data_IF_153144998624
#
_entry.id   IF_153144998624
#
_cell.length_a   1.000
_cell.length_b   1.000
_cell.length_c   1.000
_cell.angle_alpha   90.00
_cell.angle_beta   90.00
_cell.angle_gamma   90.00
#
_symmetry.space_group_name_H-M   'P 1'
#
loop_
_entity.id
_entity.type
_entity.pdbx_description
1 polymer ?
#
# COMPACT_ATOMS: atom_id res chain seq x y z
N UNK A 1 -4.78 38.53 23.72
CA UNK A 1 -5.96 37.86 22.81
C UNK A 1 -5.74 38.00 21.31
N UNK A 2 -4.77 36.76 21.00
CA UNK A 2 -4.59 36.50 20.03
C UNK A 2 -5.62 35.43 18.77
N UNK A 3 -6.27 36.40 18.41
CA UNK A 3 -7.52 35.71 17.05
C UNK A 3 -5.96 34.88 15.89
N UNK A 4 -5.84 33.32 16.42
CA UNK A 4 -5.60 32.97 15.34
C UNK A 4 -6.49 32.32 14.56
N UNK A 5 -6.58 32.97 13.26
CA UNK A 5 -7.68 32.86 12.01
C UNK A 5 -7.28 31.13 11.77
N UNK A 6 -8.77 30.73 12.10
CA UNK A 6 -9.12 29.33 11.46
C UNK A 6 -9.04 29.13 9.85
N UNK A 7 -7.73 29.55 9.19
CA UNK A 7 -7.47 29.23 7.65
C UNK A 7 -8.51 28.19 7.44
N UNK A 8 -9.84 28.27 7.02
CA UNK A 8 -10.76 27.50 6.29
C UNK A 8 -9.82 26.35 5.63
N UNK A 9 -9.64 25.33 6.20
CA UNK A 9 -9.37 23.90 5.69
C UNK A 9 -10.57 23.53 4.50
N UNK A 10 -9.79 22.95 3.51
CA UNK A 10 -10.93 22.50 2.32
C UNK A 10 -10.79 21.43 2.75
N UNK A 11 -12.80 20.97 2.81
CA UNK A 11 -12.73 19.36 3.07
C UNK A 11 -12.89 18.72 1.58
N UNK A 12 -13.15 17.36 2.11
CA UNK A 12 -13.52 16.55 0.76
C UNK A 12 -14.64 16.55 -0.30
N UNK A 13 -15.97 17.32 0.49
CA UNK A 13 -16.72 17.85 -0.14
C UNK A 13 -16.64 19.15 -0.99
N UNK A 14 -16.08 19.89 -0.49
CA UNK A 14 -15.25 20.84 -1.38
C UNK A 14 -14.40 20.62 -2.47
N UNK A 15 -13.12 19.35 -2.22
CA UNK A 15 -12.52 19.21 -3.69
C UNK A 15 -12.97 18.55 -4.40
N UNK A 16 -14.38 17.60 -4.19
CA UNK A 16 -15.09 16.78 -5.22
C UNK A 16 -16.06 17.66 -5.77
N UNK A 17 -16.08 18.79 -5.21
CA UNK A 17 -16.89 19.98 -5.82
C UNK A 17 -15.85 20.84 -7.26
N UNK A 18 -15.10 20.52 -6.90
CA UNK A 18 -13.96 21.04 -7.95
C UNK A 18 -13.98 20.36 -8.52
N UNK A 19 -13.57 18.89 -8.51
CA UNK A 19 -12.92 18.05 -9.53
C UNK A 19 -14.17 16.32 -9.55
N UNK A 20 -14.91 17.08 -10.04
CA UNK A 20 -15.53 15.90 -10.74
C UNK A 20 -15.97 14.58 -11.71
N UNK A 21 -14.33 14.58 -12.11
CA UNK A 21 -13.96 13.80 -13.25
C UNK A 21 -12.71 13.16 -12.48
N UNK A 22 -12.75 11.87 -11.79
CA UNK A 22 -11.20 11.99 -11.67
C UNK A 22 -10.85 10.41 -11.29
N UNK A 23 -9.47 9.77 -12.03
CA UNK A 23 -9.06 8.83 -11.77
C UNK A 23 -8.49 8.44 -10.16
N UNK A 24 -8.68 7.33 -9.54
CA UNK A 24 -8.17 6.94 -8.07
C UNK A 24 -6.77 5.72 -8.41
N UNK A 25 -5.86 6.30 -7.99
CA UNK A 25 -4.54 4.67 -7.41
C UNK A 25 -5.16 4.20 -6.30
N UNK A 26 -5.35 2.89 -7.08
CA UNK A 26 -6.59 2.38 -6.08
C UNK A 26 -5.80 0.75 -5.38
N UNK A 27 -5.45 0.81 -4.14
CA UNK A 27 -4.29 -0.19 -3.43
C UNK A 27 -5.44 -1.11 -2.88
N UNK A 28 -6.50 -0.71 -2.37
CA UNK A 28 -7.42 -1.42 -1.59
C UNK A 28 -6.72 -1.41 0.00
N UNK A 29 -5.79 -0.69 0.26
CA UNK A 29 -5.42 0.10 1.63
C UNK A 29 -6.95 1.09 2.03
N UNK A 30 -6.93 1.30 3.39
CA UNK A 30 -7.77 1.76 4.14
C UNK A 30 -8.12 3.15 3.43
N UNK A 31 -6.86 3.93 3.43
CA UNK A 31 -7.00 5.29 2.60
C UNK A 31 -7.40 5.43 1.24
N UNK A 32 -7.18 4.27 0.64
CA UNK A 32 -7.75 4.27 -1.09
C UNK A 32 -8.89 4.10 -1.00
N UNK A 33 -9.64 3.40 -0.08
CA UNK A 33 -10.37 2.79 0.34
C UNK A 33 -11.66 4.06 0.47
N UNK A 34 -11.10 4.51 1.58
CA UNK A 34 -11.57 5.79 1.76
C UNK A 34 -12.10 6.89 1.11
N UNK A 35 -10.92 7.24 0.66
CA UNK A 35 -10.91 7.80 -0.74
C UNK A 35 -11.63 7.91 -1.81
N UNK A 36 -11.77 6.66 -2.17
CA UNK A 36 -12.66 5.84 -3.20
C UNK A 36 -13.92 5.88 -2.90
N UNK A 37 -14.76 5.53 -1.70
CA UNK A 37 -16.28 6.20 -1.27
C UNK A 37 -16.27 7.34 -1.12
N UNK A 38 -15.28 8.11 -0.26
CA UNK A 38 -15.65 9.64 -0.64
C UNK A 38 -15.92 10.11 -1.92
N UNK A 39 -15.43 9.95 -3.00
CA UNK A 39 -15.41 10.23 -4.26
C UNK A 39 -16.88 9.63 -4.40
N UNK A 40 -17.45 8.89 -5.06
CA UNK A 40 -18.91 8.00 -4.75
C UNK A 40 -20.23 9.17 -3.52
N UNK A 41 -19.63 9.00 -2.59
CA UNK A 41 -20.43 10.09 -1.96
C UNK A 41 -20.73 11.34 -2.41
N UNK A 42 -19.49 11.71 -2.45
CA UNK A 42 -19.99 13.34 -3.64
C UNK A 42 -20.22 13.09 -4.68
N UNK A 43 -20.53 12.37 -5.80
CA UNK A 43 -21.06 12.30 -7.11
C UNK A 43 -20.34 12.30 -7.73
N UNK A 44 -18.81 12.16 -7.43
CA UNK A 44 -17.95 12.52 -8.43
C UNK A 44 -17.77 11.44 -9.70
N UNK A 45 -17.53 11.58 -10.63
CA UNK A 45 -17.30 10.43 -11.97
C UNK A 45 -15.95 10.06 -11.87
N UNK A 46 -15.99 8.81 -11.32
CA UNK A 46 -14.92 8.18 -10.93
C UNK A 46 -14.79 6.22 -11.23
N UNK A 47 -13.07 6.42 -11.80
CA UNK A 47 -12.70 5.29 -11.86
C UNK A 47 -11.82 4.41 -10.84
N UNK A 48 -11.56 3.90 -10.45
CA UNK A 48 -10.26 3.03 -9.81
C UNK A 48 -9.65 2.36 -10.66
N UNK A 49 -8.01 2.46 -10.54
CA UNK A 49 -7.18 1.62 -11.12
C UNK A 49 -6.16 1.16 -9.98
N UNK A 50 -6.75 -0.29 -10.00
CA UNK A 50 -5.27 -1.16 -9.72
C UNK A 50 -4.08 -1.55 -10.33
N UNK A 51 -2.77 -1.44 -10.10
CA UNK A 51 -1.69 -1.83 -10.74
C UNK A 51 -1.23 -3.14 -10.42
N UNK A 52 -1.30 -4.23 -10.88
CA UNK A 52 -0.71 -6.15 -10.53
C UNK A 52 0.45 -5.91 -10.85
N UNK A 53 1.20 -6.31 -10.21
CA UNK A 53 2.71 -6.24 -10.28
C UNK A 53 3.41 -7.70 -9.39
N UNK A 54 4.66 -7.96 -9.28
CA UNK A 54 5.33 -8.95 -8.62
C UNK A 54 5.23 -8.24 -7.06
N UNK A 55 5.18 -7.05 -7.20
CA UNK A 55 5.19 -6.26 -5.95
C UNK A 55 4.39 -6.41 -4.48
N UNK A 56 3.08 -6.80 -5.45
CA UNK A 56 1.16 -6.77 -4.27
C UNK A 56 1.38 -8.40 -4.54
N UNK A 57 1.19 -8.80 -3.37
CA UNK A 57 0.86 -10.10 -2.97
C UNK A 57 -0.50 -10.60 -3.69
N UNK A 58 -1.08 -11.66 -3.39
CA UNK A 58 -1.94 -12.25 -4.55
C UNK A 58 -3.61 -11.66 -2.85
N UNK A 59 -3.09 -11.81 -2.11
CA UNK A 59 -4.19 -11.40 -1.01
C UNK A 59 -4.80 -9.65 -1.14
N UNK A 60 -3.52 -8.96 -1.43
CA UNK A 60 -3.85 -7.27 -1.81
C UNK A 60 -4.73 -7.23 -2.38
N UNK A 61 -4.48 -7.94 -3.58
CA UNK A 61 -5.00 -7.71 -5.16
C UNK A 61 -6.83 -8.32 -5.17
N UNK A 62 -6.78 -9.45 -3.97
CA UNK A 62 -8.05 -10.05 -3.97
C UNK A 62 -8.57 -9.21 -3.14
N UNK A 63 -8.25 -8.47 -2.05
CA UNK A 63 -8.99 -7.85 -1.03
C UNK A 63 -9.17 -5.98 -1.67
N UNK A 64 -7.98 -5.83 -2.91
CA UNK A 64 -8.75 -4.49 -3.57
C UNK A 64 -9.73 -4.82 -4.51
N UNK A 65 -10.01 -6.09 -5.35
CA UNK A 65 -11.40 -5.99 -5.96
C UNK A 65 -12.48 -6.19 -4.85
N UNK A 66 -12.23 -7.24 -4.27
CA UNK A 66 -13.42 -7.17 -2.83
C UNK A 66 -14.05 -5.79 -2.75
N UNK A 67 -13.13 -4.91 -2.03
CA UNK A 67 -13.56 -3.30 -1.79
C UNK A 67 -14.21 -2.35 -2.65
N UNK A 68 -13.91 -2.71 -3.91
CA UNK A 68 -13.95 -1.94 -5.31
C UNK A 68 -15.35 -2.48 -5.45
N UNK A 69 -15.71 -3.72 -5.10
CA UNK A 69 -17.13 -4.18 -5.82
C UNK A 69 -17.91 -3.88 -4.56
N UNK A 70 -17.80 -4.10 -3.50
CA UNK A 70 -18.49 -3.36 -2.20
C UNK A 70 -19.07 -1.99 -2.08
N UNK A 71 -18.06 -1.55 -2.70
CA UNK A 71 -18.08 0.20 -3.01
C UNK A 71 -19.09 0.49 -4.25
N UNK A 72 -19.24 -1.01 -5.33
CA UNK A 72 -19.79 -0.66 -6.50
C UNK A 72 -19.48 -0.05 -7.59
N UNK A 73 -18.13 0.21 -6.90
CA UNK A 73 -16.36 1.14 -8.18
C UNK A 73 -16.29 0.64 -8.98
N UNK A 74 -16.13 1.38 -10.38
CA UNK A 74 -15.59 0.38 -11.50
C UNK A 74 -13.98 0.28 -11.25
N UNK A 75 -13.32 -1.03 -11.27
CA UNK A 75 -11.94 -1.06 -11.43
C UNK A 75 -11.25 -1.29 -12.40
N UNK A 76 -10.51 -0.45 -12.77
CA UNK A 76 -9.78 -1.08 -14.01
C UNK A 76 -8.26 -1.87 -13.59
N UNK A 77 -7.66 -3.32 -13.78
CA UNK A 77 -7.11 -3.73 -13.44
C UNK A 77 -5.54 -3.48 -14.43
N UNK A 78 -4.75 -2.85 -14.27
CA UNK A 78 -3.39 -2.81 -15.19
C UNK A 78 -2.13 -3.58 -15.00
N UNK A 79 -1.80 -4.70 -15.55
CA UNK A 79 -0.54 -5.35 -15.71
C UNK A 79 0.28 -4.75 -15.51
N UNK A 80 1.85 -4.45 -14.84
CA UNK A 80 2.67 -3.74 -15.01
C UNK A 80 3.74 -5.28 -14.42
N UNK A 81 5.06 -5.20 -15.37
CA UNK A 81 6.29 -6.23 -15.00
C UNK A 81 7.24 -4.66 -14.90
N UNK A 82 7.36 -4.32 -13.61
CA UNK A 82 8.27 -3.61 -13.27
C UNK A 82 9.46 -3.75 -12.61
N UNK A 83 10.00 -5.08 -12.66
CA UNK A 83 11.33 -6.01 -12.76
C UNK A 83 11.74 -5.50 -14.09
N UNK A 84 11.13 -5.23 -15.38
CA UNK A 84 11.63 -5.04 -16.82
C UNK A 84 12.49 -3.77 -16.43
N UNK A 85 12.17 -2.92 -15.50
CA UNK A 85 13.18 -1.56 -15.67
C UNK A 85 14.42 -1.61 -14.61
N UNK A 86 15.55 -1.75 -14.93
CA UNK A 86 16.49 -2.38 -14.29
C UNK A 86 16.95 -1.57 -13.31
N UNK A 87 15.91 -0.24 -13.09
CA UNK A 87 16.73 0.70 -11.97
C UNK A 87 15.63 0.42 -10.60
N UNK A 88 14.62 -0.26 -10.89
CA UNK A 88 13.64 -1.31 -10.03
C UNK A 88 14.02 -2.33 -9.24
N UNK A 89 14.85 -3.22 -10.31
CA UNK A 89 15.47 -4.76 -10.59
C UNK A 89 16.94 -4.28 -9.11
N UNK A 90 17.73 -3.63 -9.36
CA UNK A 90 18.64 -3.27 -8.73
C UNK A 90 18.84 -3.02 -7.30
N UNK A 91 17.25 -2.64 -6.82
CA UNK A 91 16.69 -2.11 -5.89
C UNK A 91 18.00 -0.99 -4.85
N UNK A 92 17.93 -0.30 -5.66
CA UNK A 92 18.32 1.04 -4.76
C UNK A 92 17.85 1.72 -4.23
N UNK A 93 18.52 3.04 -3.38
CA UNK A 93 17.74 4.08 -2.86
C UNK A 93 16.78 4.68 -3.48
N UNK A 94 15.94 4.69 -4.63
CA UNK A 94 15.44 5.12 -5.36
C UNK A 94 14.55 4.69 -6.10
N UNK A 95 14.72 3.28 -5.83
CA UNK A 95 13.87 2.51 -6.47
C UNK A 95 12.46 2.77 -6.33
N UNK A 96 12.24 3.44 -5.27
CA UNK A 96 10.48 3.67 -4.81
C UNK A 96 10.30 4.71 -6.08
N UNK A 97 10.96 5.80 -6.09
CA UNK A 97 10.49 6.85 -7.26
C UNK A 97 10.99 6.24 -8.79
N UNK A 98 11.27 5.44 -9.02
CA UNK A 98 11.13 4.60 -10.64
C UNK A 98 9.86 4.16 -10.27
N UNK A 99 9.92 3.02 -9.25
CA UNK A 99 8.30 2.53 -9.55
C UNK A 99 7.21 3.14 -9.35
N UNK A 100 6.88 4.28 -8.28
CA UNK A 100 5.75 4.77 -8.55
C UNK A 100 5.81 5.57 -9.88
N UNK A 101 7.28 6.58 -10.71
CA UNK A 101 7.00 6.93 -11.84
C UNK A 101 6.06 5.89 -12.92
N UNK A 102 6.75 4.48 -12.62
CA UNK A 102 6.39 3.47 -13.86
C UNK A 102 4.74 3.18 -13.99
N UNK A 103 4.20 3.03 -12.27
CA UNK A 103 3.03 2.89 -11.64
C UNK A 103 2.31 3.69 -12.15
N UNK A 104 2.59 4.89 -11.41
CA UNK A 104 1.72 6.40 -11.96
C UNK A 104 1.35 6.69 -13.73
N UNK A 105 2.27 6.29 -14.01
CA UNK A 105 2.80 6.19 -15.83
C UNK A 105 1.44 5.92 -16.47
N UNK A 106 1.64 4.55 -15.90
CA UNK A 106 0.69 3.55 -16.83
C UNK A 106 -0.65 3.78 -16.30
N UNK A 107 -0.88 4.28 -15.09
CA UNK A 107 -2.32 4.59 -14.62
C UNK A 107 -2.88 5.98 -15.63
N UNK A 108 -1.92 7.01 -15.28
CA UNK A 108 -2.26 8.47 -16.24
C UNK A 108 -2.36 7.87 -17.71
N UNK A 109 -1.94 7.05 -18.40
CA UNK A 109 -2.05 6.79 -19.75
C UNK A 109 -3.49 6.26 -19.94
N UNK A 110 -3.58 4.95 -18.88
CA UNK A 110 -4.74 4.10 -19.14
C UNK A 110 -5.87 5.46 -18.70
N UNK A 111 -6.22 6.04 -17.59
CA UNK A 111 -7.29 7.08 -17.52
C UNK A 111 -7.29 7.90 -18.41
N UNK A 112 -6.38 8.77 -19.23
CA UNK A 112 -6.67 9.50 -20.31
C UNK A 112 -7.21 8.71 -21.57
N UNK A 113 -7.26 7.48 -21.85
CA UNK A 113 -7.55 6.94 -22.78
C UNK A 113 -9.29 6.35 -21.98
N UNK A 114 -9.68 6.41 -21.09
CA UNK A 114 -10.89 6.22 -20.60
C UNK A 114 -11.41 7.91 -20.18
N UNK A 115 -10.87 8.73 -20.26
CA UNK A 115 -10.97 10.33 -20.72
C UNK A 115 -11.41 11.22 -18.91
N UNK A 116 -9.95 10.52 -18.49
CA UNK A 116 -9.82 11.05 -16.77
C UNK A 116 -8.58 11.80 -16.74
N UNK A 117 -8.89 13.35 -16.62
CA UNK A 117 -7.32 13.79 -16.30
C UNK A 117 -6.64 14.21 -15.04
N UNK A 118 -7.45 13.66 -14.01
CA UNK A 118 -7.18 13.73 -12.49
C UNK A 118 -6.79 12.81 -11.59
N UNK A 119 -5.34 12.46 -11.70
CA UNK A 119 -5.53 11.38 -10.63
C UNK A 119 -5.02 11.35 -9.62
N UNK A 120 -5.76 10.74 -8.41
CA UNK A 120 -5.87 11.17 -6.92
C UNK A 120 -5.33 9.80 -6.58
N UNK A 121 -4.30 9.73 -5.16
CA UNK A 121 -3.68 8.47 -4.23
C UNK A 121 -4.33 9.01 -2.99
N UNK A 122 -3.76 7.99 -2.71
CA UNK A 122 -4.55 7.72 -0.86
C UNK A 122 -3.25 8.26 0.15
N UNK A 123 -3.13 9.17 -0.06
CA UNK A 123 -1.77 9.67 0.56
C UNK A 123 -2.35 10.92 1.90
N UNK A 124 -1.83 10.35 3.02
CA UNK A 124 -3.15 11.32 3.95
C UNK A 124 -1.70 12.30 4.96
N UNK A 125 -2.57 12.89 5.39
CA UNK A 125 -1.16 13.86 6.61
C UNK A 125 -0.45 13.09 7.66
N UNK A 126 -0.67 12.02 7.89
CA UNK A 126 0.38 11.33 8.63
C UNK A 126 1.74 10.45 8.00
N UNK A 127 1.63 10.68 6.49
CA UNK A 127 3.20 10.17 5.70
C UNK A 127 3.72 11.32 5.67
N UNK A 128 5.13 10.71 6.13
CA UNK A 128 5.89 12.42 6.26
C UNK A 128 6.40 12.32 4.73
N UNK A 129 6.92 13.47 4.71
CA UNK A 129 6.75 14.12 3.17
C UNK A 129 8.40 14.25 2.81
N UNK A 130 9.62 14.33 3.56
CA UNK A 130 11.15 14.75 3.62
C UNK A 130 11.54 13.52 3.16
N UNK A 131 12.31 13.32 2.66
CA UNK A 131 13.05 12.76 1.62
C UNK A 131 12.53 11.21 1.29
N UNK A 132 11.10 11.27 0.87
CA UNK A 132 10.78 9.93 0.44
C UNK A 132 10.84 9.72 -1.13
N UNK A 133 11.75 8.98 -1.85
CA UNK A 133 11.70 8.85 -3.38
C UNK A 133 10.28 8.86 -3.96
N UNK A 134 9.51 7.93 -3.79
CA UNK A 134 8.44 8.34 -4.47
C UNK A 134 6.97 9.43 -3.80
N UNK A 135 7.59 10.23 -3.13
CA UNK A 135 6.94 11.31 -2.76
C UNK A 135 7.09 12.38 -3.85
N UNK A 136 8.46 12.28 -4.23
CA UNK A 136 9.03 13.34 -5.72
C UNK A 136 8.28 12.82 -7.04
N UNK A 137 7.98 11.70 -6.98
CA UNK A 137 7.85 11.05 -8.33
C UNK A 137 6.07 11.15 -8.50
N UNK A 138 5.71 11.69 -7.75
CA UNK A 138 4.19 12.12 -7.32
C UNK A 138 3.89 13.52 -7.83
N UNK A 139 4.60 14.50 -6.97
CA UNK A 139 4.93 15.65 -7.71
C UNK A 139 4.96 16.14 -8.64
N UNK A 140 5.96 15.75 -9.42
CA UNK A 140 6.73 15.62 -11.17
C UNK A 140 5.35 14.98 -11.70
N UNK A 141 4.68 14.35 -11.13
CA UNK A 141 3.11 13.22 -12.09
C UNK A 141 2.33 13.98 -11.74
N UNK A 142 2.32 15.23 -11.03
CA UNK A 142 1.08 15.61 -10.46
C UNK A 142 -0.10 15.12 -10.13
N UNK A 143 0.04 14.57 -9.33
CA UNK A 143 -1.11 13.15 -8.92
C UNK A 143 -1.19 14.07 -7.48
N UNK A 144 -2.65 14.31 -7.58
CA UNK A 144 -3.30 15.04 -6.26
C UNK A 144 -3.71 14.37 -4.75
N UNK A 145 -3.34 14.71 -3.86
CA UNK A 145 -3.52 13.72 -2.24
C UNK A 145 -4.89 14.23 -1.71
N UNK A 146 -5.71 14.41 -2.05
CA UNK A 146 -7.08 14.75 -0.83
C UNK A 146 -6.88 14.93 0.24
N UNK A 147 -6.82 13.01 0.91
CA UNK A 147 -6.73 12.99 1.97
C UNK A 147 -5.59 13.97 2.67
N UNK A 148 -4.59 14.12 1.69
CA UNK A 148 -3.44 14.86 2.81
C UNK A 148 -3.82 16.88 2.65
N UNK A 149 -4.14 16.87 1.52
CA UNK A 149 -4.82 18.73 1.28
C UNK A 149 -5.93 18.77 2.48
N UNK A 150 -6.77 17.98 2.62
CA UNK A 150 -8.00 17.91 3.73
C UNK A 150 -7.27 17.99 5.18
N UNK A 151 -6.43 17.53 5.50
CA UNK A 151 -5.10 17.85 6.47
C UNK A 151 -5.88 16.18 7.16
N UNK A 152 -6.19 15.19 6.64
CA UNK A 152 -6.75 13.58 7.41
C UNK A 152 -5.81 12.85 7.89
N UNK A 153 -5.62 12.43 9.11
CA UNK A 153 -4.59 11.78 9.81
C UNK A 153 -4.94 10.16 9.08
N UNK A 154 -4.00 9.19 9.59
CA UNK A 154 -4.27 7.67 9.19
C UNK A 154 -5.07 7.72 10.34
N UNK A 155 -5.36 7.89 11.60
CA UNK A 155 -6.00 7.82 12.80
C UNK A 155 -7.33 8.09 12.15
N UNK A 156 -7.49 9.77 11.99
CA UNK A 156 -8.90 10.11 11.78
C UNK A 156 -9.29 9.27 10.49
N UNK A 157 -8.42 9.08 9.45
CA UNK A 157 -9.06 7.98 8.34
C UNK A 157 -10.10 6.77 9.07
N UNK A 158 -9.07 6.24 9.83
CA UNK A 158 -9.68 4.86 10.58
C UNK A 158 -10.98 4.88 11.11
N UNK A 159 -11.12 6.07 11.55
CA UNK A 159 -12.24 6.32 12.71
C UNK A 159 -13.46 6.76 11.51
N UNK A 160 -13.22 7.07 10.61
CA UNK A 160 -14.26 7.85 9.70
C UNK A 160 -14.40 6.58 9.18
N UNK A 161 -13.91 5.88 8.47
CA UNK A 161 -13.68 4.28 7.88
C UNK A 161 -14.83 3.83 8.30
N UNK A 162 -14.78 3.58 9.94
CA UNK A 162 -15.22 2.91 10.86
C UNK A 162 -16.48 3.40 11.01
N UNK A 163 -16.87 4.68 11.23
CA UNK A 163 -18.24 5.18 11.55
C UNK A 163 -19.02 5.19 10.20
N UNK A 164 -18.35 4.62 9.02
CA UNK A 164 -18.91 4.31 7.54
C UNK A 164 -19.26 3.11 7.05
N UNK A 165 -18.94 2.55 8.34
CA UNK A 165 -18.65 0.55 7.87
C UNK A 165 -18.09 0.38 7.15
N UNK A 166 -17.15 0.92 6.30
CA UNK A 166 -15.76 0.33 5.79
C UNK A 166 -14.98 -0.91 6.35
N UNK A 167 -15.01 -2.07 5.91
CA UNK A 167 -14.44 -3.32 6.66
C UNK A 167 -12.91 -2.79 6.35
N UNK A 168 -12.13 -2.28 5.59
CA UNK A 168 -11.17 -1.99 5.39
C UNK A 168 -10.41 -0.80 6.64
N UNK A 169 -11.54 -0.44 7.56
CA UNK A 169 -10.88 0.27 8.90
C UNK A 169 -9.97 -1.01 9.68
N UNK A 170 -10.27 -1.64 9.66
CA UNK A 170 -9.34 -2.60 10.68
C UNK A 170 -8.22 -3.31 9.39
N UNK A 171 -7.93 -3.03 8.18
CA UNK A 171 -6.45 -3.24 7.64
C UNK A 171 -5.57 -3.38 8.39
N UNK A 172 -4.63 -4.14 8.23
CA UNK A 172 -2.82 -3.25 8.81
C UNK A 172 -2.49 -2.56 7.83
N UNK A 173 -1.47 -1.72 8.57
CA UNK A 173 -0.59 -1.63 6.62
C UNK A 173 0.47 -2.42 6.18
N UNK A 174 0.22 -2.91 4.80
CA UNK A 174 0.86 -3.84 4.55
C UNK A 174 1.90 -3.01 2.79
N UNK A 175 3.35 -2.77 3.89
CA UNK A 175 4.21 -2.54 2.64
C UNK A 175 4.27 -3.62 1.16
N UNK A 176 4.52 -2.79 0.26
CA UNK A 176 5.22 -3.53 -1.07
C UNK A 176 6.09 -5.02 -0.61
N UNK A 177 5.91 -6.28 -1.31
CA UNK A 177 7.29 -7.17 -0.80
C UNK A 177 8.46 -6.72 -1.52
N UNK A 178 8.60 -5.84 -2.20
CA UNK A 178 10.08 -5.57 -2.50
C UNK A 178 10.94 -4.92 -0.92
N UNK A 179 10.03 -4.50 -0.24
CA UNK A 179 10.77 -4.10 0.99
C UNK A 179 10.68 -5.39 1.94
N UNK A 180 10.86 -6.44 1.38
CA UNK A 180 11.32 -7.59 2.30
C UNK A 180 12.88 -8.18 2.11
N UNK A 181 13.12 -7.17 0.62
CA UNK A 181 14.59 -7.26 0.50
C UNK A 181 15.56 -5.97 0.49
N UNK A 182 16.44 -6.80 1.42
CA UNK A 182 17.65 -5.47 1.73
C UNK A 182 17.79 -4.53 0.29
N UNK A 183 18.21 -3.20 0.57
CA UNK A 183 18.53 -2.33 -0.39
C UNK A 183 19.55 -2.53 -0.79
N UNK A 184 20.11 -2.34 -2.41
CA UNK A 184 21.21 -2.84 -2.87
C UNK A 184 21.27 -4.12 -3.26
N UNK A 185 20.16 -4.58 -2.39
CA UNK A 185 20.30 -6.33 -3.57
C UNK A 185 19.33 -6.58 -4.31
N UNK A 186 19.21 -7.09 -5.76
CA UNK A 186 18.42 -7.37 -6.37
C UNK A 186 17.57 -8.04 -6.20
N UNK A 187 16.34 -7.42 -6.69
CA UNK A 187 14.88 -8.21 -6.33
C UNK A 187 14.20 -9.12 -7.68
N UNK A 188 14.30 -10.48 -7.73
CA UNK A 188 14.13 -11.37 -8.54
C UNK A 188 12.38 -11.79 -8.49
N UNK A 189 12.38 -12.53 -9.28
CA UNK A 189 10.49 -12.72 -9.55
C UNK A 189 10.43 -14.02 -8.10
N UNK A 190 11.46 -15.18 -8.42
CA UNK A 190 11.76 -15.83 -7.50
C UNK A 190 11.43 -15.47 -5.73
N UNK A 191 12.13 -14.57 -5.85
CA UNK A 191 12.88 -14.07 -4.55
C UNK A 191 10.86 -13.35 -3.65
N UNK A 192 10.53 -12.74 -4.88
CA UNK A 192 8.97 -12.29 -3.95
C UNK A 192 8.17 -13.42 -4.03
N UNK A 193 8.14 -14.32 -4.98
CA UNK A 193 7.27 -15.66 -4.71
C UNK A 193 7.71 -16.38 -3.17
N UNK A 194 8.81 -16.66 -3.26
CA UNK A 194 9.09 -17.34 -1.93
C UNK A 194 8.97 -16.76 -0.70
N UNK A 195 9.35 -15.19 -0.62
CA UNK A 195 8.49 -14.21 0.47
C UNK A 195 7.28 -14.40 0.72
N UNK A 196 6.81 -14.01 -0.58
CA UNK A 196 4.73 -14.28 -0.52
C UNK A 196 4.73 -15.27 0.16
N UNK A 197 4.61 -16.62 -0.21
CA UNK A 197 4.67 -18.02 0.53
C UNK A 197 4.38 -18.06 1.49
N UNK A 198 6.23 -17.59 2.14
CA UNK A 198 6.28 -17.78 3.82
C UNK A 198 5.37 -16.54 4.09
N UNK A 199 4.97 -15.24 3.99
CA UNK A 199 3.93 -14.59 4.28
C UNK A 199 2.51 -15.17 4.32
N UNK A 200 1.88 -15.82 3.33
CA UNK A 200 0.59 -16.18 3.40
C UNK A 200 0.80 -17.50 4.11
N UNK A 201 1.71 -18.15 5.03
CA UNK A 201 1.89 -19.25 5.55
C UNK A 201 1.68 -18.82 6.94
N UNK A 202 2.67 -17.66 7.39
CA UNK A 202 1.91 -16.95 8.60
C UNK A 202 1.15 -16.51 8.60
N UNK A 203 0.49 -15.77 7.79
CA UNK A 203 -1.27 -15.18 7.62
C UNK A 203 -2.21 -16.89 8.05
N UNK A 204 -2.05 -17.91 7.11
CA UNK A 204 -2.86 -19.08 7.62
C UNK A 204 -3.07 -19.13 9.25
N UNK A 205 -1.62 -19.45 9.55
CA UNK A 205 -1.13 -19.60 11.13
C UNK A 205 -1.99 -18.18 12.35
N UNK A 206 -2.49 -17.19 11.80
CA UNK A 206 -3.03 -16.22 12.06
C UNK A 206 -2.66 -15.09 13.04
N UNK A 207 -1.07 -14.90 12.22
CA UNK A 207 -0.55 -13.53 12.31
C UNK A 207 -0.72 -12.41 11.41
N UNK A 208 -0.59 -11.00 11.81
CA UNK A 208 -1.34 -10.15 11.30
C UNK A 208 -0.60 -8.51 10.88
N UNK A 209 0.09 -8.74 12.08
CA UNK A 209 1.26 -7.23 11.78
C UNK A 209 2.53 -8.12 11.73
N UNK A 210 3.22 -8.87 10.74
CA UNK A 210 4.81 -9.39 10.48
C UNK A 210 5.32 -8.99 9.33
N UNK A 211 6.61 -9.18 9.47
CA UNK A 211 7.14 -9.57 7.76
C UNK A 211 8.26 -10.85 7.68
N UNK A 212 8.50 -10.98 6.86
CA UNK A 212 9.70 -12.29 6.56
C UNK A 212 10.53 -11.50 5.52
N UNK A 213 11.71 -10.95 5.91
CA UNK A 213 12.65 -10.33 5.12
C UNK A 213 13.76 -11.51 4.92
N UNK A 214 14.06 -11.30 3.33
CA UNK A 214 15.00 -12.07 2.67
C UNK A 214 16.29 -11.83 2.67
N UNK A 215 17.13 -12.02 3.73
CA UNK A 215 18.54 -11.80 4.07
C UNK A 215 19.59 -13.01 3.21
N UNK A 216 19.83 -12.94 2.19
CA UNK A 216 20.75 -14.00 1.03
C UNK A 216 19.80 -15.12 1.02
N UNK A 217 20.08 -16.68 1.93
CA UNK A 217 19.44 -17.53 1.89
C UNK A 217 18.50 -17.75 3.20
N UNK A 218 18.40 -16.70 4.11
CA UNK A 218 18.05 -16.78 5.81
C UNK A 218 17.00 -16.40 5.09
N UNK A 219 15.69 -16.59 5.97
CA UNK A 219 14.50 -16.25 6.42
C UNK A 219 14.64 -14.93 8.15
N UNK A 220 14.39 -14.22 8.15
CA UNK A 220 14.24 -13.11 8.98
C UNK A 220 13.20 -12.71 9.37
N UNK A 221 12.69 -13.55 10.44
CA UNK A 221 10.70 -13.09 10.69
C UNK A 221 11.39 -11.79 11.71
N UNK A 222 10.20 -10.89 11.36
CA UNK A 222 9.90 -9.87 12.52
C UNK A 222 8.27 -9.66 12.72
N UNK A 223 8.23 -9.76 14.49
CA UNK A 223 6.71 -10.24 15.08
C UNK A 223 6.25 -8.63 15.74
N UNK A 224 5.39 -8.25 16.13
CA UNK A 224 4.96 -7.61 16.99
C UNK A 224 5.13 -8.63 18.48
N UNK A 225 5.18 -7.18 19.57
CA UNK A 225 5.36 -7.62 20.96
C UNK A 225 4.14 -8.77 21.48
N UNK A 226 3.16 -8.81 20.65
CA UNK A 226 2.18 -9.13 21.09
C UNK A 226 1.98 -10.59 20.13
N UNK A 227 2.59 -11.12 19.43
CA UNK A 227 2.65 -12.20 18.50
C UNK A 227 4.07 -12.93 18.97
N UNK A 228 5.12 -12.46 19.79
CA UNK A 228 6.51 -12.83 20.02
C UNK A 228 6.13 -13.76 20.87
N UNK A 229 5.60 -14.55 21.76
CA UNK A 229 5.37 -15.80 22.63
C UNK A 229 4.68 -16.74 21.00
N UNK A 230 3.35 -16.51 20.74
CA UNK A 230 2.93 -16.88 20.07
C UNK A 230 4.14 -17.83 18.76
N UNK A 231 4.27 -16.46 18.12
CA UNK A 231 5.54 -16.73 17.15
C UNK A 231 6.74 -18.34 17.69
N UNK A 232 6.65 -18.57 18.56
CA UNK A 232 7.58 -19.23 19.34
C UNK A 232 6.65 -20.74 19.35
N UNK A 233 5.21 -20.34 19.53
CA UNK A 233 4.93 -21.67 20.02
C UNK A 233 4.25 -22.59 18.42
N UNK A 234 5.02 -21.81 17.42
CA UNK A 234 4.94 -22.62 16.14
C UNK A 234 5.63 -22.31 15.63
N UNK A 235 6.96 -22.49 16.52
CA UNK A 235 8.88 -22.65 16.12
C UNK A 235 8.85 -24.04 14.85
N UNK A 236 7.78 -24.88 15.02
CA UNK A 236 8.31 -26.20 14.74
C UNK A 236 7.71 -25.92 13.31
N UNK A 237 6.64 -26.10 13.25
CA UNK A 237 5.57 -25.79 11.89
C UNK A 237 6.25 -24.81 10.79
N UNK A 238 6.73 -23.59 11.58
CA UNK A 238 7.38 -22.97 10.49
C UNK A 238 9.02 -23.08 10.44
N UNK A 239 9.71 -23.36 11.00
CA UNK A 239 10.76 -24.10 10.47
C UNK A 239 10.97 -25.00 9.57
N UNK A 240 9.94 -26.57 9.79
CA UNK A 240 9.51 -26.90 8.43
C UNK A 240 9.08 -26.99 7.44
N UNK A 241 8.04 -25.59 7.45
CA UNK A 241 7.88 -25.40 5.68
C UNK A 241 9.00 -23.96 4.87
N UNK A 242 9.57 -23.06 6.16
CA UNK A 242 10.08 -22.01 5.75
C UNK A 242 11.78 -22.93 4.81
N UNK A 243 12.31 -24.01 5.67
CA UNK A 243 13.65 -24.65 5.49
C UNK A 243 13.01 -25.06 3.13
N UNK A 244 12.06 -25.03 3.41
CA UNK A 244 11.66 -25.68 1.99
C UNK A 244 11.76 -24.59 0.59
N UNK A 245 12.09 -23.46 1.06
CA UNK A 245 12.78 -22.56 1.00
C UNK A 245 14.02 -21.86 1.20
N UNK A 246 14.34 -21.60 2.40
CA UNK A 246 15.50 -20.94 3.33
C UNK A 246 16.75 -22.22 3.62
N UNK A 247 17.55 -21.41 3.42
CA UNK A 247 19.01 -22.14 4.40
C UNK A 247 18.50 -22.20 5.44
N UNK A 248 18.35 -20.94 6.04
CA UNK A 248 18.13 -20.64 7.67
C UNK A 248 16.91 -19.64 7.97
N UNK A 249 16.17 -19.79 9.54
CA UNK A 249 14.72 -19.15 9.88
C UNK A 249 15.15 -18.58 10.78
N UNK A 250 15.24 -17.72 10.92
CA UNK A 250 15.89 -17.01 12.14
C UNK A 250 14.25 -15.89 12.90
N UNK A 251 14.05 -15.72 14.05
CA UNK A 251 13.28 -14.28 14.74
C UNK A 251 14.19 -13.08 15.20
N UNK A 252 13.55 -11.89 14.67
CA UNK A 252 14.07 -10.72 15.08
C UNK A 252 14.25 -10.77 16.59
N UNK A 253 14.53 -10.63 17.34
CA UNK A 253 14.39 -9.71 19.29
C UNK A 253 13.69 -8.56 19.21
N UNK A 254 14.13 -8.07 17.74
CA UNK A 254 13.76 -6.85 18.18
C UNK A 254 12.04 -6.00 17.39
N UNK A 255 11.53 -6.23 18.39
CA UNK A 255 10.05 -5.98 17.94
C UNK A 255 9.47 -4.79 17.54
N UNK A 256 8.45 -5.48 16.08
CA UNK A 256 7.50 -4.36 15.58
C UNK A 256 6.82 -3.56 16.35
N UNK A 257 6.84 -2.25 15.94
CA UNK A 257 5.40 -1.62 15.99
C UNK A 257 4.03 -1.95 16.23
N UNK A 258 3.30 -1.76 17.01
CA UNK A 258 1.97 -2.06 16.92
C UNK A 258 1.41 -0.80 16.20
N UNK A 259 1.23 -0.81 15.40
CA UNK A 259 -0.21 0.23 14.33
C UNK A 259 -1.46 -0.51 14.58
#
# INVERSE_FOLDING_TARGET
MLFICEEQRMNLKEFFSKNKKVAIAFSGGVDSVFLLQQALKNKAEVRAYYVKSDFQPEFEFKEAKYFAHELGADLKILEVDVLKDVRIEKNDKDRCYFCKQKIFGTIIEAAKIDGFDVLLDGTNASDEYEDRPGMRAKEEMKVLSPLRECNLTKSEIRELSKKEGLASWRKPSYSCLATRIKTGMNITKEDLAVIEKAEAFLMNLGFKNFRVRKIDDVAKIEVTGKDFEKIISFRKEIVDEFKKFYREVTLNLEVRDEE
#
